data_IF_949831705187
#
_entry.id   IF_949831705187
#
_cell.length_a   1.000
_cell.length_b   1.000
_cell.length_c   1.000
_cell.angle_alpha   90.00
_cell.angle_beta   90.00
_cell.angle_gamma   90.00
#
_symmetry.space_group_name_H-M   'P 1'
#
loop_
_entity.id
_entity.type
_entity.pdbx_description
1 polymer ?
#
# COMPACT_ATOMS: atom_id res chain seq x y z
N UNK A 1 -23.77 6.96 3.81
CA UNK A 1 -24.12 8.32 2.66
C UNK A 1 -22.66 8.35 2.12
N UNK A 2 -23.02 7.81 0.84
CA UNK A 2 -21.59 7.98 -0.24
C UNK A 2 -21.41 9.08 -1.14
N UNK A 3 -20.89 10.09 -0.29
CA UNK A 3 -20.80 11.58 -1.10
C UNK A 3 -19.93 11.38 -2.44
N UNK A 4 -20.81 11.33 -3.55
CA UNK A 4 -19.77 11.15 -5.10
C UNK A 4 -19.02 12.49 -5.10
N UNK A 5 -18.00 12.34 -4.75
CA UNK A 5 -16.99 13.23 -4.86
C UNK A 5 -17.07 13.45 -6.69
N UNK A 6 -17.31 14.43 -7.34
CA UNK A 6 -17.16 14.25 -9.03
C UNK A 6 -15.46 14.73 -9.38
N UNK A 7 -14.74 14.05 -9.46
CA UNK A 7 -13.32 14.36 -9.47
C UNK A 7 -13.38 13.87 -11.07
N UNK A 8 -12.89 14.20 -12.15
CA UNK A 8 -12.38 13.13 -13.08
C UNK A 8 -11.63 12.15 -12.96
N UNK A 9 -12.10 10.68 -13.05
CA UNK A 9 -11.67 9.30 -12.82
C UNK A 9 -10.16 9.22 -12.99
N UNK A 10 -9.26 9.10 -12.42
CA UNK A 10 -7.96 8.92 -13.11
C UNK A 10 -7.66 7.82 -13.30
N UNK A 11 -7.04 7.57 -14.14
CA UNK A 11 -6.61 6.43 -14.25
C UNK A 11 -5.32 5.50 -14.30
N UNK A 12 -5.45 4.88 -12.81
CA UNK A 12 -4.34 4.22 -12.68
C UNK A 12 -3.65 2.83 -13.12
N UNK A 13 -2.83 2.92 -13.32
CA UNK A 13 -1.83 1.01 -13.40
C UNK A 13 -1.24 0.49 -12.09
N UNK A 14 -1.59 -0.37 -11.70
CA UNK A 14 -1.47 -1.00 -10.29
C UNK A 14 -0.52 -2.29 -10.51
N UNK A 15 0.68 -2.32 -10.65
CA UNK A 15 1.57 -3.38 -10.56
C UNK A 15 1.80 -3.95 -9.02
N UNK A 16 0.63 -5.29 -8.88
CA UNK A 16 0.96 -6.25 -7.29
C UNK A 16 1.79 -7.25 -8.12
N UNK A 17 3.00 -7.86 -7.24
CA UNK A 17 3.18 -9.40 -7.82
C UNK A 17 2.01 -10.35 -6.97
N UNK A 18 1.82 -11.43 -8.26
CA UNK A 18 1.33 -12.46 -7.31
C UNK A 18 1.83 -13.23 -7.70
N UNK A 19 1.88 -13.67 -6.10
CA UNK A 19 2.59 -14.93 -5.63
C UNK A 19 1.28 -15.46 -4.68
N UNK A 20 1.08 -16.78 -4.90
CA UNK A 20 0.36 -17.34 -3.99
C UNK A 20 0.65 -17.76 -2.69
N UNK A 21 0.37 -17.38 -1.77
CA UNK A 21 0.58 -17.54 -0.24
C UNK A 21 1.33 -18.65 0.02
N UNK A 22 0.99 -19.89 -0.49
CA UNK A 22 1.28 -21.28 -0.53
C UNK A 22 2.70 -21.34 -1.68
N UNK A 23 2.69 -20.71 -2.14
CA UNK A 23 4.40 -20.96 -2.57
C UNK A 23 5.48 -19.61 -2.61
N UNK A 24 5.66 -19.23 -1.79
CA UNK A 24 5.85 -17.67 -1.21
C UNK A 24 7.43 -18.29 -0.56
N UNK A 25 8.62 -17.77 -1.19
CA UNK A 25 9.63 -18.22 -1.18
C UNK A 25 10.25 -17.89 0.66
N UNK A 26 9.61 -16.68 0.75
CA UNK A 26 10.25 -16.36 2.55
C UNK A 26 9.15 -15.68 3.01
N UNK A 27 8.94 -15.24 4.48
CA UNK A 27 7.95 -14.53 5.01
C UNK A 27 7.97 -13.14 4.27
N UNK A 28 9.56 -12.67 4.32
CA UNK A 28 9.39 -11.44 3.04
C UNK A 28 8.31 -10.54 2.14
N UNK A 29 7.77 -11.55 1.93
CA UNK A 29 6.77 -11.36 0.73
C UNK A 29 5.44 -11.51 0.57
N UNK A 30 5.26 -12.10 2.09
CA UNK A 30 4.19 -12.40 2.84
C UNK A 30 2.82 -10.78 2.89
N UNK A 31 4.09 -9.69 3.07
CA UNK A 31 2.95 -8.54 3.24
C UNK A 31 2.76 -8.25 2.23
N UNK A 32 3.85 -8.37 0.99
CA UNK A 32 3.66 -7.69 -0.36
C UNK A 32 2.82 -8.64 -1.06
N UNK A 33 2.37 -9.90 -1.06
CA UNK A 33 0.94 -10.38 -1.10
C UNK A 33 -0.45 -9.97 -0.96
N UNK A 34 -0.38 -9.26 0.15
CA UNK A 34 -1.37 -9.01 0.70
C UNK A 34 -1.85 -7.65 0.45
N UNK A 35 -1.33 -7.00 -0.58
CA UNK A 35 -1.22 -5.52 -0.63
C UNK A 35 -2.35 -5.38 -2.03
N UNK A 36 -2.97 -7.05 -2.39
CA UNK A 36 -4.00 -6.24 -3.22
C UNK A 36 -5.51 -5.08 -2.50
N UNK A 37 -5.21 -5.49 -1.31
CA UNK A 37 -5.81 -4.30 -0.16
C UNK A 37 -5.66 -2.75 -0.78
N UNK A 38 -4.67 -2.53 -1.13
CA UNK A 38 -4.09 -0.90 -1.73
C UNK A 38 -5.02 -1.20 -3.18
N UNK A 39 -5.53 -1.64 -3.60
CA UNK A 39 -6.29 -1.95 -4.93
C UNK A 39 -7.75 -1.63 -4.12
N UNK A 40 -8.16 -2.51 -3.22
CA UNK A 40 -9.58 -2.09 -2.46
C UNK A 40 -9.77 -0.61 -2.16
N UNK A 41 -8.41 0.72 -1.92
CA UNK A 41 -8.51 1.22 -0.96
C UNK A 41 -9.06 1.97 -2.22
N UNK A 42 -8.30 2.28 -3.58
CA UNK A 42 -8.09 2.89 -4.59
C UNK A 42 -9.41 2.76 -5.73
N UNK A 43 -10.23 1.60 -5.97
CA UNK A 43 -11.55 1.68 -6.51
C UNK A 43 -12.31 2.10 -5.21
N UNK A 44 -12.10 2.21 -4.31
CA UNK A 44 -12.80 2.75 -3.20
C UNK A 44 -12.81 4.80 -3.50
N UNK A 45 -12.59 5.07 -3.89
CA UNK A 45 -12.01 6.49 -3.73
C UNK A 45 -11.82 6.95 -5.65
N UNK A 46 -13.18 5.88 -6.17
CA UNK A 46 -13.26 6.07 -7.56
C UNK A 46 -12.24 6.34 -8.63
N UNK A 47 -11.43 5.90 -8.60
CA UNK A 47 -10.10 5.56 -9.66
C UNK A 47 -10.06 4.33 -9.91
N UNK A 48 -10.12 4.19 -11.48
CA UNK A 48 -10.19 3.50 -12.32
C UNK A 48 -8.66 3.06 -12.58
N UNK A 49 -8.80 1.58 -11.53
CA UNK A 49 -7.38 0.75 -11.39
C UNK A 49 -7.49 -0.90 -12.52
N UNK A 50 -6.58 -0.38 -13.38
CA UNK A 50 -6.03 -1.42 -14.34
C UNK A 50 -4.43 -2.34 -13.43
N UNK A 51 -4.72 -3.62 -13.35
CA UNK A 51 -3.98 -4.48 -12.71
C UNK A 51 -3.18 -5.41 -13.93
N UNK A 52 -1.87 -5.33 -13.47
CA UNK A 52 -1.20 -6.65 -14.32
C UNK A 52 -1.80 -7.92 -14.43
N UNK A 53 -2.04 -8.35 -15.45
CA UNK A 53 -2.75 -10.05 -15.35
C UNK A 53 -3.86 -9.68 -15.52
N UNK A 54 -4.67 -8.80 -15.48
CA UNK A 54 -6.03 -9.21 -15.30
C UNK A 54 -7.27 -8.77 -16.87
N UNK A 55 -6.75 -9.38 -17.73
CA UNK A 55 -6.75 -9.60 -19.38
C UNK A 55 -6.53 -8.58 -20.33
N UNK A 56 -5.81 -8.12 -20.04
CA UNK A 56 -4.69 -7.36 -21.06
C UNK A 56 -2.96 -8.34 -21.87
N UNK A 57 -3.34 -8.91 -22.69
CA UNK A 57 -2.39 -9.68 -23.45
C UNK A 57 -1.93 -8.02 -24.16
N UNK A 58 -1.32 -7.29 -23.37
CA UNK A 58 -0.51 -6.14 -23.89
C UNK A 58 0.79 -6.74 -24.44
N UNK A 59 0.68 -6.31 -26.12
CA UNK A 59 1.81 -6.80 -27.08
C UNK A 59 3.03 -6.07 -26.03
N UNK A 60 4.37 -6.63 -25.67
CA UNK A 60 5.18 -5.91 -25.49
C UNK A 60 5.71 -5.25 -26.61
N UNK A 61 6.04 -3.93 -25.91
CA UNK A 61 6.72 -2.82 -26.33
C UNK A 61 7.83 -3.57 -27.91
N UNK A 62 8.40 -2.97 -28.84
CA UNK A 62 9.19 -3.27 -29.47
C UNK A 62 10.24 -2.44 -29.40
N UNK A 63 10.78 -2.92 -28.38
CA UNK A 63 12.10 -2.34 -27.69
C UNK A 63 13.11 -1.50 -28.66
N UNK A 64 13.63 -2.33 -29.62
CA UNK A 64 14.40 -1.54 -30.93
C UNK A 64 13.73 -0.16 -31.42
N UNK A 65 12.40 0.03 -31.71
CA UNK A 65 11.41 1.33 -31.95
C UNK A 65 11.53 1.99 -30.74
N UNK A 66 11.65 1.60 -29.75
CA UNK A 66 11.19 2.65 -28.46
C UNK A 66 12.98 2.91 -28.07
N UNK A 67 13.70 2.46 -27.98
CA UNK A 67 14.91 2.95 -27.48
C UNK A 67 15.58 3.66 -28.90
N UNK A 68 15.07 3.51 -30.60
CA UNK A 68 15.69 4.18 -30.99
C UNK A 68 15.09 5.71 -31.09
N UNK A 69 13.75 5.66 -30.32
CA UNK A 69 13.04 6.80 -30.11
C UNK A 69 13.61 7.84 -28.64
N UNK A 70 14.18 6.90 -28.18
CA UNK A 70 14.83 7.77 -26.89
C UNK A 70 16.68 7.82 -27.33
N UNK A 71 17.23 7.28 -27.92
CA UNK A 71 18.71 7.56 -28.19
C UNK A 71 18.69 9.20 -28.69
N UNK A 72 17.91 9.90 -29.32
CA UNK A 72 18.12 11.41 -29.63
C UNK A 72 17.93 12.32 -28.51
N UNK A 73 17.53 11.66 -27.14
CA UNK A 73 17.24 12.29 -25.88
C UNK A 73 18.75 12.92 -25.30
N UNK A 74 18.50 14.48 -25.05
CA UNK A 74 19.61 14.85 -24.58
C UNK A 74 20.13 13.87 -22.76
N UNK A 75 19.32 13.04 -23.10
CA UNK A 75 19.14 12.76 -21.40
C UNK A 75 20.22 11.20 -21.64
N UNK A 76 20.05 10.75 -22.63
CA UNK A 76 20.81 9.23 -23.31
C UNK A 76 22.06 9.68 -24.15
N UNK A 77 23.20 9.01 -24.08
CA UNK A 77 24.60 9.52 -24.66
C UNK A 77 25.23 8.13 -24.34
N UNK A 78 26.41 8.00 -25.50
CA UNK A 78 27.11 6.93 -25.79
C UNK A 78 28.67 6.79 -25.36
N UNK A 79 29.04 6.38 -24.45
CA UNK A 79 30.27 6.40 -23.97
C UNK A 79 31.04 5.06 -23.28
N UNK A 80 32.06 4.69 -23.20
CA UNK A 80 32.66 3.39 -22.86
C UNK A 80 32.34 3.40 -21.27
N UNK A 81 32.47 4.22 -20.14
CA UNK A 81 31.97 4.21 -18.90
C UNK A 81 31.16 5.09 -18.77
N UNK A 82 30.41 5.24 -17.47
CA UNK A 82 29.23 6.31 -16.90
C UNK A 82 29.72 7.83 -16.78
N UNK A 83 29.30 8.62 -16.96
CA UNK A 83 29.64 9.82 -16.52
C UNK A 83 30.55 10.51 -15.12
N UNK A 84 29.72 9.36 -13.97
CA UNK A 84 30.32 9.25 -12.30
C UNK A 84 31.62 8.70 -12.04
N UNK A 85 31.58 7.57 -12.80
CA UNK A 85 33.05 6.90 -12.79
C UNK A 85 34.11 7.24 -13.57
N UNK A 86 33.90 8.46 -15.08
CA UNK A 86 34.96 8.85 -16.07
C UNK A 86 35.11 9.95 -14.72
N UNK A 87 34.17 10.67 -13.91
CA UNK A 87 34.72 11.77 -13.15
C UNK A 87 35.57 11.48 -12.22
N UNK A 88 36.33 10.42 -11.67
CA UNK A 88 37.21 9.87 -10.89
C UNK A 88 38.04 9.90 -11.24
N UNK A 89 38.65 9.69 -13.10
CA UNK A 89 39.64 9.87 -13.80
C UNK A 89 40.55 11.03 -14.16
N UNK A 90 41.64 11.16 -14.57
CA UNK A 90 41.88 12.68 -15.34
C UNK A 90 41.13 12.81 -16.91
N UNK A 91 40.67 14.20 -17.22
CA UNK A 91 40.08 14.71 -17.65
C UNK A 91 40.40 14.10 -19.58
N UNK A 92 41.56 13.41 -19.79
CA UNK A 92 42.04 13.61 -20.92
C UNK A 92 42.08 11.67 -21.06
N UNK A 93 41.26 10.95 -20.17
CA UNK A 93 41.14 9.47 -20.09
C UNK A 93 40.40 8.88 -21.31
N UNK A 94 39.47 9.79 -21.75
CA UNK A 94 38.73 8.96 -22.73
C UNK A 94 39.42 9.61 -23.94
N UNK A 95 40.61 10.10 -24.05
CA UNK A 95 41.39 10.62 -25.25
C UNK A 95 42.50 9.95 -25.75
N UNK A 96 42.91 9.01 -24.40
CA UNK A 96 43.96 8.27 -24.09
C UNK A 96 43.57 6.49 -24.20
N UNK A 97 42.92 6.18 -23.15
CA UNK A 97 42.85 4.80 -22.81
C UNK A 97 41.55 4.29 -22.89
N UNK A 98 40.70 4.95 -23.67
CA UNK A 98 39.36 4.46 -23.37
C UNK A 98 38.59 5.01 -24.83
N UNK A 99 39.80 5.92 -25.31
CA UNK A 99 39.36 6.14 -27.25
C UNK A 99 38.66 5.10 -27.86
N UNK A 100 39.78 3.66 -27.92
CA UNK A 100 38.99 2.51 -29.07
C UNK A 100 38.56 1.37 -28.44
N UNK A 101 37.98 1.86 -26.85
CA UNK A 101 37.03 0.64 -26.26
C UNK A 101 35.81 1.28 -26.91
N UNK A 102 35.09 -0.14 -26.90
CA UNK A 102 33.45 -0.06 -27.62
C UNK A 102 32.82 0.43 -26.30
N UNK A 103 31.97 0.92 -26.62
CA UNK A 103 30.83 2.19 -25.78
C UNK A 103 29.22 1.37 -25.85
N UNK A 104 28.76 1.55 -24.54
CA UNK A 104 27.69 1.42 -23.98
C UNK A 104 26.77 2.86 -24.29
N UNK A 105 25.31 2.38 -24.45
CA UNK A 105 24.34 3.79 -23.97
C UNK A 105 24.13 3.77 -22.95
N UNK A 106 24.08 4.77 -22.33
CA UNK A 106 23.97 5.24 -20.93
C UNK A 106 22.25 6.39 -20.95
N UNK A 107 21.44 5.92 -19.93
CA UNK A 107 20.53 7.28 -18.82
C UNK A 107 20.76 7.93 -18.36
N UNK A 108 20.70 8.82 -17.99
CA UNK A 108 21.23 10.01 -17.18
C UNK A 108 20.82 9.88 -16.00
N UNK A 109 20.10 8.82 -15.22
CA UNK A 109 19.92 8.66 -14.09
C UNK A 109 20.29 9.31 -12.69
N UNK A 110 21.52 9.25 -13.02
CA UNK A 110 22.51 10.23 -11.68
C UNK A 110 21.78 11.46 -11.33
N UNK A 111 21.71 12.11 -12.65
CA UNK A 111 20.72 13.76 -12.58
C UNK A 111 19.08 13.09 -11.85
N UNK A 112 19.24 12.56 -11.37
CA UNK A 112 17.71 11.88 -10.61
C UNK A 112 17.59 11.45 -9.25
N UNK A 113 19.09 10.96 -8.89
CA UNK A 113 19.34 10.77 -7.53
C UNK A 113 19.58 9.00 -7.57
N UNK A 114 19.77 8.69 -8.86
CA UNK A 114 20.51 7.19 -8.43
C UNK A 114 21.97 7.56 -8.62
N UNK A 115 22.95 6.56 -8.11
CA UNK A 115 24.10 6.48 -7.93
C UNK A 115 25.33 6.86 -8.61
N UNK A 116 24.93 5.69 -10.10
CA UNK A 116 25.18 6.21 -11.49
C UNK A 116 24.71 5.80 -12.62
N UNK A 117 24.62 6.37 -13.67
CA UNK A 117 24.03 7.11 -14.67
C UNK A 117 24.26 5.35 -15.36
N UNK A 118 23.04 4.58 -15.99
CA UNK A 118 22.70 3.05 -16.31
C UNK A 118 22.57 2.87 -17.74
N UNK A 119 23.02 1.54 -17.94
CA UNK A 119 23.50 1.20 -19.32
C UNK A 119 21.69 0.57 -19.63
N UNK A 120 21.09 1.11 -21.21
CA UNK A 120 20.48 1.15 -21.49
C UNK A 120 20.17 -0.02 -22.92
N UNK A 121 21.76 0.04 -23.23
CA UNK A 121 22.03 -1.35 -24.11
C UNK A 121 23.40 -1.32 -24.07
N UNK A 122 24.00 -2.42 -24.03
CA UNK A 122 25.63 -2.81 -24.08
C UNK A 122 26.11 -3.02 -25.68
N UNK A 123 27.25 -2.64 -25.49
CA UNK A 123 28.30 -2.67 -26.63
C UNK A 123 27.76 -3.67 -27.79
N UNK A 124 27.76 -4.94 -27.51
CA UNK A 124 27.59 -5.49 -27.92
C UNK A 124 26.01 -5.71 -28.88
N UNK A 125 25.16 -5.04 -28.56
CA UNK A 125 23.89 -4.75 -28.60
C UNK A 125 22.70 -5.43 -27.97
N UNK A 126 23.34 -5.81 -27.29
CA UNK A 126 22.25 -6.82 -26.13
C UNK A 126 21.38 -5.02 -24.93
N UNK A 127 20.17 -5.62 -24.86
CA UNK A 127 19.70 -4.52 -24.26
C UNK A 127 19.65 -4.49 -23.04
N UNK A 128 19.43 -4.21 -21.99
CA UNK A 128 19.11 -3.89 -20.57
C UNK A 128 17.67 -4.42 -20.32
N UNK A 129 17.55 -5.11 -18.81
CA UNK A 129 15.89 -5.54 -18.41
C UNK A 129 15.66 -3.89 -17.99
N UNK A 130 16.60 -3.13 -17.31
CA UNK A 130 16.41 -1.84 -17.06
C UNK A 130 15.10 -0.82 -18.42
N UNK A 131 16.00 -1.02 -19.53
CA UNK A 131 15.42 -0.77 -20.85
C UNK A 131 13.85 -1.16 -21.48
N UNK A 132 13.75 -2.82 -20.94
CA UNK A 132 12.76 -3.07 -21.08
C UNK A 132 11.55 -2.98 -20.16
N UNK A 133 11.68 -2.38 -19.17
CA UNK A 133 10.48 -2.05 -18.34
C UNK A 133 10.43 -0.82 -18.30
N UNK A 134 11.38 0.35 -18.88
CA UNK A 134 10.90 1.61 -18.76
C UNK A 134 10.33 1.58 -20.42
N UNK A 135 10.25 1.00 -21.26
CA UNK A 135 9.99 1.09 -22.57
C UNK A 135 8.13 0.62 -22.49
N UNK A 136 7.99 -0.79 -21.55
CA UNK A 136 6.71 -1.06 -21.02
C UNK A 136 6.02 0.03 -20.32
N UNK A 137 6.48 0.13 -19.29
CA UNK A 137 5.76 1.87 -18.42
C UNK A 137 5.68 2.88 -19.16
N UNK A 138 6.54 3.21 -20.47
CA UNK A 138 6.26 4.33 -21.03
C UNK A 138 5.37 4.26 -21.90
N UNK A 139 5.09 3.10 -22.36
CA UNK A 139 3.43 2.45 -23.29
C UNK A 139 2.55 2.48 -22.46
N UNK A 140 2.41 2.57 -21.27
CA UNK A 140 1.46 2.10 -20.14
C UNK A 140 1.08 3.42 -20.32
N UNK A 141 1.73 4.85 -19.79
CA UNK A 141 1.63 5.90 -20.21
C UNK A 141 0.81 6.17 -21.49
N UNK A 142 1.77 6.19 -22.78
CA UNK A 142 1.36 6.49 -23.68
C UNK A 142 -0.35 6.25 -23.79
N UNK A 143 -1.12 4.85 -23.13
CA UNK A 143 -2.32 4.67 -23.55
C UNK A 143 -3.40 5.24 -22.99
N UNK A 144 -2.99 6.94 -21.57
CA UNK A 144 -3.32 7.14 -21.28
C UNK A 144 -3.58 7.11 -19.91
N UNK A 145 -3.07 6.20 -19.05
CA UNK A 145 -2.76 6.07 -17.57
C UNK A 145 -2.07 7.41 -16.66
N UNK A 146 -2.78 7.89 -16.02
CA UNK A 146 -2.39 9.34 -14.85
C UNK A 146 -0.91 8.62 -14.41
N UNK A 147 -1.25 7.76 -13.65
CA UNK A 147 -0.40 6.93 -12.65
C UNK A 147 -0.22 5.33 -13.04
N UNK A 148 1.18 5.30 -12.42
CA UNK A 148 1.88 4.09 -12.62
C UNK A 148 2.17 3.78 -11.17
N UNK A 149 1.61 2.76 -10.55
CA UNK A 149 2.09 2.34 -8.86
C UNK A 149 2.68 1.02 -8.92
N UNK A 150 3.92 0.81 -8.77
CA UNK A 150 4.74 -1.03 -8.29
C UNK A 150 5.01 -0.54 -7.46
N UNK A 151 4.09 -2.00 -6.82
CA UNK A 151 4.47 -2.27 -5.11
C UNK A 151 5.35 -3.67 -5.26
N UNK A 152 6.16 -3.81 -4.81
CA UNK A 152 7.56 -4.87 -4.66
C UNK A 152 8.09 -4.74 -3.35
N UNK A 153 8.57 -6.46 -3.02
CA UNK A 153 9.02 -6.57 -1.82
C UNK A 153 10.82 -6.35 -1.60
N UNK A 154 10.93 -6.19 -0.71
CA UNK A 154 13.05 -5.53 -0.70
C UNK A 154 14.06 -6.03 -1.28
N UNK A 155 13.76 -6.98 -2.40
CA UNK A 155 14.49 -8.01 -3.11
C UNK A 155 14.79 -6.64 -4.07
N UNK A 156 14.37 -5.68 -4.45
CA UNK A 156 14.17 -4.79 -5.77
C UNK A 156 14.49 -3.52 -4.89
N UNK A 157 15.49 -3.41 -3.61
CA UNK A 157 16.02 -2.34 -2.61
C UNK A 157 17.14 -1.78 -4.01
N UNK A 158 17.40 -0.30 -4.54
CA UNK A 158 17.93 -0.29 -5.07
C UNK A 158 17.50 0.09 -6.94
N UNK A 159 16.80 -1.20 -7.45
CA UNK A 159 16.25 -1.31 -8.62
C UNK A 159 15.24 0.15 -8.51
N UNK A 160 14.73 -0.12 -7.54
CA UNK A 160 13.66 1.33 -7.07
C UNK A 160 13.69 2.73 -7.65
N UNK A 161 15.08 2.95 -7.42
CA UNK A 161 15.96 4.15 -7.60
C UNK A 161 16.50 4.46 -9.23
N UNK A 162 16.68 3.23 -9.15
CA UNK A 162 17.36 2.92 -10.77
C UNK A 162 16.26 3.73 -11.81
N UNK A 163 15.14 2.59 -11.42
CA UNK A 163 13.58 2.71 -12.69
C UNK A 163 12.81 3.90 -12.07
N UNK A 164 12.82 4.43 -10.80
CA UNK A 164 12.16 5.74 -10.91
C UNK A 164 13.05 6.86 -11.26
N UNK A 165 14.55 7.11 -11.37
CA UNK A 165 15.48 7.93 -12.08
C UNK A 165 15.60 7.83 -13.47
N UNK A 166 15.00 6.81 -14.40
CA UNK A 166 14.97 6.82 -15.45
C UNK A 166 14.05 6.69 -15.99
N UNK A 167 12.44 6.79 -15.39
CA UNK A 167 11.68 7.06 -16.04
C UNK A 167 11.20 9.03 -15.31
N UNK A 168 11.89 9.39 -14.68
CA UNK A 168 12.08 11.00 -14.42
C UNK A 168 13.49 11.49 -15.78
N UNK A 169 13.93 10.76 -16.35
CA UNK A 169 14.90 11.05 -17.87
C UNK A 169 13.66 11.43 -18.77
N UNK A 170 12.70 10.28 -18.79
CA UNK A 170 11.56 10.31 -19.57
C UNK A 170 10.34 11.49 -19.38
N UNK A 171 10.54 12.96 -18.57
CA UNK A 171 9.86 13.70 -18.28
C UNK A 171 8.40 12.91 -16.93
N UNK A 172 8.40 11.90 -16.50
CA UNK A 172 7.38 11.62 -15.68
C UNK A 172 8.22 11.81 -14.11
N UNK A 173 7.16 12.25 -13.64
CA UNK A 173 7.32 12.92 -12.12
C UNK A 173 7.11 11.52 -11.10
N UNK A 174 7.85 11.57 -9.73
CA UNK A 174 7.44 10.62 -9.16
C UNK A 174 5.95 10.64 -8.31
N UNK A 175 5.59 11.51 -8.55
CA UNK A 175 4.04 11.13 -8.70
C UNK A 175 2.94 10.49 -9.30
N UNK A 176 3.62 10.60 -10.31
CA UNK A 176 2.75 10.22 -11.62
C UNK A 176 3.75 8.11 -12.00
N UNK A 177 5.07 8.15 -11.63
CA UNK A 177 5.40 7.18 -11.53
C UNK A 177 5.84 6.50 -9.72
N UNK A 178 5.10 5.80 -9.12
CA UNK A 178 5.51 5.73 -7.69
C UNK A 178 5.81 4.23 -7.95
N UNK A 179 7.11 3.86 -7.16
CA UNK A 179 7.44 2.69 -6.49
C UNK A 179 7.78 2.64 -5.20
N UNK A 180 7.09 1.24 -4.54
CA UNK A 180 6.87 1.18 -3.46
C UNK A 180 7.27 -0.05 -2.82
N UNK A 181 8.37 -0.34 -2.06
CA UNK A 181 8.96 -1.26 -1.39
C UNK A 181 8.46 -1.49 -0.32
N UNK A 182 7.76 -2.64 -0.05
CA UNK A 182 7.17 -3.06 0.77
C UNK A 182 8.20 -3.89 1.83
N UNK A 183 8.23 -3.68 3.07
CA UNK A 183 9.02 -4.05 4.16
C UNK A 183 8.83 -5.31 4.66
N UNK A 184 9.34 -6.53 5.20
CA UNK A 184 8.64 -7.40 5.69
C UNK A 184 8.35 -7.41 7.06
N UNK A 185 7.73 -8.64 7.30
CA UNK A 185 7.39 -8.83 8.97
C UNK A 185 8.21 -9.09 9.68
N UNK A 186 8.00 -8.93 11.06
CA UNK A 186 9.32 -9.20 11.78
C UNK A 186 8.31 -9.82 13.36
N UNK A 187 8.91 -11.50 13.17
CA UNK A 187 7.91 -11.90 14.45
C UNK A 187 9.07 -12.01 15.65
N UNK A 188 7.94 -11.85 16.74
CA UNK A 188 8.34 -12.19 18.19
C UNK A 188 7.52 -12.87 18.70
N UNK A 189 8.29 -13.48 20.08
CA UNK A 189 7.58 -13.84 21.05
C UNK A 189 7.92 -14.01 22.35
N UNK A 190 7.19 -14.09 23.38
CA UNK A 190 7.21 -14.29 24.79
C UNK A 190 8.64 -15.63 25.13
N UNK A 191 9.45 -14.93 25.77
CA UNK A 191 10.44 -16.23 25.68
C UNK A 191 10.38 -16.45 28.20
N UNK A 192 9.69 -17.63 28.10
CA UNK A 192 9.82 -18.17 29.27
C UNK A 192 11.17 -18.12 30.43
N UNK A 193 12.17 -18.47 29.86
CA UNK A 193 13.32 -18.02 30.86
C UNK A 193 13.54 -16.76 30.96
N UNK A 194 13.26 -15.73 30.18
CA UNK A 194 13.54 -14.22 30.23
C UNK A 194 12.74 -13.28 30.81
N UNK A 195 11.73 -13.85 30.90
CA UNK A 195 10.03 -13.02 30.71
C UNK A 195 10.55 -12.00 30.35
N UNK A 196 10.63 -12.37 28.95
CA UNK A 196 10.54 -11.22 27.71
C UNK A 196 10.34 -11.23 26.53
N UNK A 197 10.14 -10.38 25.62
CA UNK A 197 9.88 -10.68 24.19
C UNK A 197 10.62 -10.51 23.07
N UNK A 198 11.13 -11.15 22.70
CA UNK A 198 12.11 -11.60 22.04
C UNK A 198 12.17 -12.15 20.19
N UNK A 199 12.73 -11.11 19.07
CA UNK A 199 12.48 -11.47 17.90
C UNK A 199 13.09 -12.88 17.60
N UNK A 200 12.22 -13.78 17.27
CA UNK A 200 12.39 -15.20 16.41
C UNK A 200 12.64 -15.42 14.96
N UNK A 201 12.78 -16.45 14.54
CA UNK A 201 13.11 -16.77 13.88
C UNK A 201 11.62 -16.63 12.94
N UNK A 202 11.19 -16.31 10.88
CA UNK A 202 10.52 -16.45 10.32
C UNK A 202 9.97 -17.78 10.44
N UNK A 203 8.81 -17.79 9.93
CA UNK A 203 7.54 -19.21 9.82
C UNK A 203 7.36 -19.09 8.89
N UNK A 204 6.97 -20.21 7.87
CA UNK A 204 6.70 -20.67 6.56
C UNK A 204 5.55 -20.11 6.41
N UNK A 205 4.50 -19.14 5.60
CA UNK A 205 3.35 -18.76 5.34
C UNK A 205 2.43 -19.41 6.46
N UNK A 206 1.99 -20.81 5.80
CA UNK A 206 0.83 -22.06 6.32
C UNK A 206 1.30 -22.03 7.58
N UNK A 207 2.42 -21.70 8.47
CA UNK A 207 2.46 -22.33 10.10
C UNK A 207 1.73 -20.80 10.37
N UNK A 208 2.41 -19.51 10.05
CA UNK A 208 2.28 -18.52 10.41
C UNK A 208 0.31 -18.23 10.41
N UNK A 209 0.09 -18.57 9.16
CA UNK A 209 -1.38 -18.36 9.33
C UNK A 209 -2.19 -18.89 10.24
N UNK A 210 -1.84 -20.78 9.86
CA UNK A 210 -2.27 -21.27 11.20
C UNK A 210 -2.24 -21.01 12.44
N UNK A 211 -0.87 -20.38 13.51
CA UNK A 211 -0.73 -19.61 14.18
C UNK A 211 -1.80 -18.21 14.20
N UNK A 212 -2.06 -17.97 13.86
CA UNK A 212 -2.76 -16.54 14.40
C UNK A 212 -3.52 -15.66 13.53
N UNK A 213 -4.15 -16.98 12.27
CA UNK A 213 -5.34 -16.18 11.54
C UNK A 213 -4.85 -15.55 10.21
N UNK A 214 -5.60 -15.17 9.32
CA UNK A 214 -5.50 -14.20 8.03
C UNK A 214 -5.69 -13.27 8.59
N UNK A 215 -6.79 -12.88 9.26
CA UNK A 215 -7.30 -11.51 9.52
C UNK A 215 -6.54 -10.42 10.40
N UNK A 216 -5.83 -11.34 11.40
CA UNK A 216 -4.76 -11.05 12.43
C UNK A 216 -3.81 -10.79 11.53
N UNK A 217 -3.11 -11.33 10.73
CA UNK A 217 -1.87 -11.49 9.81
C UNK A 217 -2.39 -10.20 8.54
N UNK A 218 -3.59 -10.18 8.00
CA UNK A 218 -3.79 -8.74 7.49
C UNK A 218 -3.66 -7.32 8.83
N UNK A 219 -4.19 -7.30 9.25
CA UNK A 219 -4.31 -6.45 10.38
C UNK A 219 -2.70 -5.70 10.49
N UNK A 220 -2.12 -6.88 11.18
CA UNK A 220 -0.76 -6.55 11.92
C UNK A 220 0.35 -6.41 10.63
N UNK A 221 -0.21 -6.77 9.16
CA UNK A 221 0.39 -5.84 7.75
C UNK A 221 0.41 -4.64 7.50
N UNK A 222 -1.02 -4.28 7.93
CA UNK A 222 -1.33 -3.00 7.57
C UNK A 222 -1.26 -1.97 8.63
N UNK A 223 -1.42 -2.11 10.06
CA UNK A 223 -1.46 -1.41 10.82
C UNK A 223 -0.19 -0.51 10.94
N UNK A 224 1.24 -0.90 10.30
CA UNK A 224 2.10 -0.43 10.28
C UNK A 224 1.83 0.46 8.83
N UNK A 225 3.12 1.21 8.40
CA UNK A 225 3.58 1.37 6.96
C UNK A 225 4.07 0.54 6.57
N UNK A 226 3.75 0.56 4.98
CA UNK A 226 4.50 -0.57 4.04
C UNK A 226 5.72 -0.35 3.86
N UNK A 227 6.26 0.44 3.83
CA UNK A 227 7.40 1.41 4.07
C UNK A 227 8.69 0.95 5.16
N UNK A 228 7.65 0.51 6.59
CA UNK A 228 8.40 0.30 7.74
C UNK A 228 8.17 -1.56 7.78
N UNK A 229 9.25 -1.65 8.41
CA UNK A 229 8.91 -3.37 8.99
C UNK A 229 7.72 -3.29 10.30
N UNK A 230 7.00 -4.33 10.14
CA UNK A 230 5.47 -4.48 10.73
C UNK A 230 6.40 -5.47 11.73
N UNK A 231 5.89 -5.03 13.06
CA UNK A 231 6.69 -6.28 14.21
C UNK A 231 4.63 -6.90 14.83
N UNK A 232 5.05 -8.31 14.82
CA UNK A 232 3.76 -9.00 14.97
C UNK A 232 4.50 -10.72 15.81
N UNK A 233 3.75 -10.09 17.70
CA UNK A 233 3.87 -10.88 18.47
C UNK A 233 3.24 -11.97 18.76
N UNK A 234 3.22 -13.35 18.51
CA UNK A 234 2.96 -14.24 18.72
C UNK A 234 2.61 -14.36 19.80
N UNK A 235 2.72 -14.60 21.15
CA UNK A 235 2.43 -14.10 22.63
C UNK A 235 1.09 -13.59 22.91
N UNK A 236 0.70 -12.71 22.18
CA UNK A 236 -0.15 -11.73 22.78
C UNK A 236 -1.04 -11.44 21.45
N UNK A 237 -1.01 -12.41 20.00
CA UNK A 237 -1.94 -11.80 19.25
C UNK A 237 -3.36 -12.28 19.25
N UNK A 238 -4.58 -11.68 19.22
CA UNK A 238 -5.63 -11.90 19.42
C UNK A 238 -6.11 -12.07 20.71
N UNK A 239 -5.46 -11.35 21.78
CA UNK A 239 -5.46 -11.82 23.17
C UNK A 239 -6.01 -10.08 23.64
N UNK A 240 -7.46 -9.84 24.25
CA UNK A 240 -7.64 -9.12 24.49
C UNK A 240 -7.32 -8.47 25.69
N UNK A 241 -7.06 -8.37 26.63
CA UNK A 241 -5.62 -8.37 27.75
C UNK A 241 -4.59 -8.07 27.16
N UNK A 242 -4.31 -8.12 26.67
CA UNK A 242 -2.79 -7.25 25.80
C UNK A 242 -3.08 -5.82 24.96
N UNK A 243 -1.65 -4.88 24.64
CA UNK A 243 -2.02 -4.21 24.05
C UNK A 243 -2.27 -4.50 22.70
N UNK A 244 -3.09 -5.99 22.18
CA UNK A 244 -2.89 -5.85 20.79
C UNK A 244 -4.43 -5.27 19.95
N UNK A 245 -4.34 -4.13 19.41
CA UNK A 245 -5.67 -3.70 18.60
C UNK A 245 -5.82 -4.27 17.93
N UNK A 246 -5.60 -5.25 17.28
CA UNK A 246 -6.89 -6.31 16.11
C UNK A 246 -8.18 -6.98 17.20
N UNK A 247 -7.66 -7.19 18.58
CA UNK A 247 -8.12 -8.38 19.31
C UNK A 247 -9.72 -7.01 19.94
N UNK A 248 -9.19 -6.03 20.48
CA UNK A 248 -9.95 -4.77 20.77
C UNK A 248 -11.03 -4.46 19.55
N UNK A 249 -10.84 -4.21 18.65
CA UNK A 249 -11.41 -3.88 17.36
C UNK A 249 -12.53 -4.53 16.68
N UNK A 250 -12.14 -6.20 16.91
CA UNK A 250 -12.47 -7.58 16.78
C UNK A 250 -13.84 -7.35 17.79
N UNK A 251 -13.60 -7.13 19.05
CA UNK A 251 -14.16 -7.26 20.39
C UNK A 251 -15.10 -6.07 20.26
N UNK A 252 -15.21 -4.96 20.12
CA UNK A 252 -16.47 -3.76 19.77
C UNK A 252 -17.26 -3.85 18.76
N UNK A 253 -16.61 -4.64 17.59
CA UNK A 253 -17.13 -4.73 16.12
C UNK A 253 -18.45 -5.90 16.60
N UNK A 254 -17.97 -6.58 17.19
CA UNK A 254 -19.22 -7.90 17.89
C UNK A 254 -19.60 -7.23 18.55
N UNK A 255 -19.19 -6.95 19.56
CA UNK A 255 -20.18 -5.77 20.48
C UNK A 255 -21.83 -4.64 19.88
N UNK A 256 -21.24 -4.59 18.93
CA UNK A 256 -21.96 -3.29 18.52
C UNK A 256 -23.03 -4.22 17.20
N UNK A 257 -22.20 -5.23 16.52
CA UNK A 257 -23.31 -6.29 15.94
C UNK A 257 -24.53 -7.00 16.93
N UNK A 258 -24.63 -7.16 18.17
CA UNK A 258 -25.01 -7.43 18.84
C UNK A 258 -26.18 -6.63 19.46
N UNK A 259 -25.53 -5.71 19.76
CA UNK A 259 -26.75 -4.69 20.11
C UNK A 259 -27.07 -4.09 19.12
N UNK A 260 -26.94 -3.61 17.48
CA UNK A 260 -27.54 -3.91 16.83
C UNK A 260 -28.77 -4.49 17.01
N UNK A 261 -28.24 -6.44 16.30
CA UNK A 261 -29.55 -7.24 16.67
C UNK A 261 -30.66 -6.98 17.42
N UNK A 262 -30.28 -6.56 18.85
CA UNK A 262 -31.00 -6.59 19.93
C UNK A 262 -32.01 -5.06 19.50
N UNK A 263 -31.31 -3.96 19.08
CA UNK A 263 -32.37 -2.80 19.22
C UNK A 263 -33.35 -3.56 18.21
N UNK A 264 -32.98 -4.12 16.94
CA UNK A 264 -34.32 -4.82 15.65
C UNK A 264 -34.77 -5.23 16.23
N UNK A 265 -35.19 -6.70 17.52
CA UNK A 265 -35.68 -7.32 17.98
C UNK A 265 -36.64 -6.66 19.08
N UNK A 266 -36.44 -5.79 19.57
CA UNK A 266 -36.90 -4.57 20.35
C UNK A 266 -37.81 -3.72 19.71
N UNK A 267 -37.81 -4.16 17.99
CA UNK A 267 -38.33 -3.53 17.31
C UNK A 267 -38.33 -1.72 17.05
N UNK A 268 -36.84 -1.38 17.54
CA UNK A 268 -36.31 -0.05 17.42
C UNK A 268 -35.58 0.13 15.87
N UNK A 269 -36.44 0.91 15.08
CA UNK A 269 -35.67 1.12 13.08
C UNK A 269 -35.04 2.32 13.69
N UNK A 270 -33.86 2.34 12.29
CA UNK A 270 -33.59 3.25 12.47
C UNK A 270 -33.84 3.90 10.95
N UNK A 271 -34.43 5.36 11.62
CA UNK A 271 -35.16 6.01 10.60
C UNK A 271 -34.60 7.11 10.46
N UNK A 272 -34.15 7.95 11.27
CA UNK A 272 -33.28 9.12 11.33
C UNK A 272 -31.75 9.51 10.23
N UNK A 273 -31.99 9.88 9.20
CA UNK A 273 -30.86 10.35 8.35
C UNK A 273 -29.18 10.92 9.50
N UNK A 274 -28.43 10.75 8.56
CA UNK A 274 -27.37 11.47 9.17
C UNK A 274 -27.37 13.43 9.20
N UNK A 275 -27.82 13.80 8.93
CA UNK A 275 -28.17 15.28 8.86
C UNK A 275 -29.13 15.34 9.57
N UNK A 276 -29.81 14.46 10.27
CA UNK A 276 -30.26 14.67 11.42
C UNK A 276 -29.86 14.42 12.60
N UNK A 277 -29.15 13.21 12.70
CA UNK A 277 -28.36 12.87 13.65
C UNK A 277 -27.53 13.72 14.31
N UNK A 278 -26.57 14.38 13.37
CA UNK A 278 -25.57 15.07 13.63
C UNK A 278 -25.70 16.26 14.47
N UNK A 279 -26.95 16.87 13.90
CA UNK A 279 -27.29 18.27 14.97
C UNK A 279 -28.17 18.28 16.12
N UNK A 280 -28.59 16.55 16.53
CA UNK A 280 -29.15 16.30 17.79
C UNK A 280 -27.98 16.64 18.67
N UNK A 281 -28.45 17.16 20.14
CA UNK A 281 -27.76 17.36 21.21
C UNK A 281 -27.60 15.90 21.76
N UNK A 282 -26.37 15.46 22.07
CA UNK A 282 -25.66 14.31 22.69
C UNK A 282 -25.03 14.74 24.69
N UNK A 283 -25.62 13.94 25.01
CA UNK A 283 -25.33 14.18 26.74
C UNK A 283 -24.44 13.38 26.79
N UNK A 284 -23.98 12.33 25.77
CA UNK A 284 -22.63 11.92 25.93
C UNK A 284 -21.24 12.66 24.85
N UNK A 285 -20.55 13.01 25.63
CA UNK A 285 -19.02 13.37 25.10
C UNK A 285 -18.58 11.97 24.04
N UNK A 286 -18.50 10.70 24.34
CA UNK A 286 -17.88 10.21 23.87
C UNK A 286 -19.04 9.55 22.32
N UNK A 287 -20.36 9.86 22.14
CA UNK A 287 -21.15 9.57 21.50
C UNK A 287 -20.62 11.30 20.21
N UNK A 288 -20.61 11.84 20.57
CA UNK A 288 -20.07 13.15 19.64
C UNK A 288 -18.70 13.25 18.95
N UNK A 289 -17.77 12.49 20.03
CA UNK A 289 -16.63 12.61 19.27
C UNK A 289 -16.55 11.14 18.40
N UNK A 290 -17.51 10.36 18.38
CA UNK A 290 -18.15 9.05 17.71
C UNK A 290 -18.78 9.67 16.18
N UNK A 291 -19.45 10.22 16.13
CA UNK A 291 -19.90 11.24 15.06
C UNK A 291 -19.06 11.71 13.92
N UNK A 292 -17.66 12.45 15.33
CA UNK A 292 -17.22 13.02 14.29
C UNK A 292 -16.15 12.22 13.64
N UNK A 293 -15.93 10.82 14.46
CA UNK A 293 -15.27 9.79 13.88
C UNK A 293 -15.79 9.41 12.32
N UNK A 294 -17.08 8.97 12.25
CA UNK A 294 -18.37 8.76 11.34
C UNK A 294 -17.42 9.86 10.18
N UNK A 295 -17.87 10.97 10.61
CA UNK A 295 -17.85 12.20 9.71
C UNK A 295 -16.62 12.44 8.73
N UNK A 296 -15.43 12.15 9.38
CA UNK A 296 -14.48 11.97 9.16
C UNK A 296 -13.68 10.97 8.13
N UNK A 297 -14.43 9.55 8.34
CA UNK A 297 -14.05 8.55 7.43
C UNK A 297 -14.17 8.71 6.13
N UNK A 298 -14.93 9.22 5.11
CA UNK A 298 -14.19 9.66 4.05
C UNK A 298 -12.86 10.68 3.95
N UNK A 299 -12.45 11.15 4.38
CA UNK A 299 -11.24 12.09 4.66
C UNK A 299 -10.09 11.14 4.74
N UNK A 300 -10.13 9.94 5.87
CA UNK A 300 -9.49 8.96 5.98
C UNK A 300 -9.26 8.29 5.22
N UNK A 301 -10.36 7.88 4.32
CA UNK A 301 -10.17 6.94 2.93
C UNK A 301 -9.82 7.80 1.96
N UNK A 302 -9.74 9.04 1.33
CA UNK A 302 -8.89 9.39 0.69
C UNK A 302 -7.32 9.97 0.88
N UNK A 303 -7.29 10.21 2.25
CA UNK A 303 -5.76 10.29 2.47
C UNK A 303 -5.46 8.96 2.28
N UNK A 304 -5.80 7.86 2.82
CA UNK A 304 -5.45 6.48 2.47
C UNK A 304 -5.10 5.82 1.05
N UNK A 305 -5.89 6.15 0.37
CA UNK A 305 -5.65 6.19 -1.13
C UNK A 305 -4.46 6.96 -1.96
N UNK A 306 -4.69 8.26 -1.51
CA UNK A 306 -3.16 9.41 -1.38
C UNK A 306 -2.24 9.00 -1.33
N UNK A 307 -1.64 8.54 0.12
CA UNK A 307 -0.53 7.94 0.17
C UNK A 307 -0.63 6.35 0.28
N UNK A 308 -1.16 5.91 -0.12
CA UNK A 308 -1.15 4.13 -0.54
C UNK A 308 -1.08 3.77 1.29
N UNK A 309 -1.64 4.31 1.79
CA UNK A 309 -1.22 4.02 3.57
C UNK A 309 -2.40 3.22 4.22
N UNK A 310 -2.67 1.92 4.29
CA UNK A 310 -4.03 1.07 4.95
C UNK A 310 -3.34 1.49 6.30
N UNK A 311 -2.43 2.09 6.74
CA UNK A 311 -2.49 2.05 8.58
C UNK A 311 -3.75 3.16 8.58
N UNK A 312 -3.50 4.17 8.01
CA UNK A 312 -4.28 5.29 8.26
C UNK A 312 -6.18 4.42 8.45
N UNK A 313 -6.57 3.40 7.87
CA UNK A 313 -7.62 2.87 7.87
C UNK A 313 -7.47 2.31 9.55
N UNK A 314 -6.87 1.15 9.65
CA UNK A 314 -6.36 0.82 10.65
C UNK A 314 -6.64 1.68 12.25
N UNK A 315 -5.51 2.76 12.06
CA UNK A 315 -6.04 3.52 13.00
C UNK A 315 -6.97 4.01 13.12
N UNK A 316 -8.06 4.64 12.38
CA UNK A 316 -9.17 4.85 12.48
C UNK A 316 -10.35 3.95 13.05
N UNK A 317 -10.02 2.75 12.56
CA UNK A 317 -10.60 1.48 13.24
C UNK A 317 -10.41 1.58 15.15
N UNK A 318 -8.81 1.57 15.31
CA UNK A 318 -8.24 1.92 16.61
C UNK A 318 -9.24 2.83 17.05
N UNK A 319 -8.73 4.09 16.88
CA UNK A 319 -9.58 4.95 17.52
C UNK A 319 -11.57 4.71 17.58
N UNK A 320 -12.17 4.66 16.68
CA UNK A 320 -13.60 3.71 16.69
C UNK A 320 -13.98 2.98 18.22
N UNK A 321 -12.58 1.90 18.17
CA UNK A 321 -12.86 1.08 19.39
C UNK A 321 -12.78 1.35 20.85
N UNK A 322 -11.61 2.14 20.51
CA UNK A 322 -11.26 3.49 22.09
C UNK A 322 -12.54 4.12 22.27
N UNK A 323 -13.23 4.21 22.00
CA UNK A 323 -14.41 5.36 21.82
C UNK A 323 -15.49 4.66 22.06
N UNK A 324 -15.85 4.21 21.24
CA UNK A 324 -17.01 2.60 21.76
C UNK A 324 -16.63 2.22 22.89
N UNK A 325 -15.89 1.53 23.67
CA UNK A 325 -15.89 0.79 24.40
C UNK A 325 -16.45 1.39 25.97
N UNK A 326 -16.17 2.50 25.55
CA UNK A 326 -16.83 3.23 27.61
C UNK A 326 -18.61 3.46 26.52
N UNK A 327 -18.39 3.95 25.70
CA UNK A 327 -19.92 4.59 25.27
C UNK A 327 -20.93 3.22 25.38
N UNK A 328 -20.38 2.08 25.15
CA UNK A 328 -21.23 0.77 24.78
C UNK A 328 -21.29 0.28 26.34
N UNK A 329 -20.68 0.53 27.58
CA UNK A 329 -21.05 0.17 28.83
C UNK A 329 -22.22 0.76 29.55
N UNK A 330 -22.40 2.18 29.18
CA UNK A 330 -23.46 3.16 29.65
C UNK A 330 -24.68 2.99 28.40
N UNK A 331 -24.76 2.73 27.36
CA UNK A 331 -25.37 2.24 26.07
C UNK A 331 -26.97 2.00 26.66
N UNK A 332 -27.98 2.77 26.69
CA UNK A 332 -29.39 2.74 26.18
C UNK A 332 -30.05 2.51 24.78
N UNK A 333 -30.63 1.89 24.14
CA UNK A 333 -30.68 1.48 22.94
C UNK A 333 -32.04 2.29 22.48
N UNK A 334 -32.44 4.02 22.92
CA UNK A 334 -32.81 4.86 22.23
C UNK A 334 -32.80 5.02 20.87
N UNK A 335 -33.85 5.16 20.02
CA UNK A 335 -33.78 5.56 18.81
C UNK A 335 -32.43 6.50 18.04
N UNK A 336 -32.15 7.20 19.03
CA UNK A 336 -30.70 8.02 18.28
C UNK A 336 -30.03 7.35 18.58
N UNK A 337 -29.96 6.59 19.49
CA UNK A 337 -28.32 5.48 20.10
C UNK A 337 -28.40 4.67 19.16
N UNK A 338 -29.58 4.16 18.78
CA UNK A 338 -29.57 3.13 17.87
C UNK A 338 -29.05 3.20 16.31
N UNK A 339 -29.39 4.58 16.24
CA UNK A 339 -29.23 4.57 15.16
C UNK A 339 -27.25 5.18 14.49
N UNK A 340 -26.91 5.73 15.78
CA UNK A 340 -25.56 6.04 15.68
C UNK A 340 -24.78 4.75 16.03
N UNK A 341 -25.17 3.72 16.60
CA UNK A 341 -24.29 1.99 16.76
C UNK A 341 -24.62 1.72 15.45
N UNK A 342 -25.78 1.76 14.93
CA UNK A 342 -26.06 1.32 13.26
C UNK A 342 -25.33 2.23 11.99
N UNK A 343 -24.98 3.13 12.69
CA UNK A 343 -23.90 3.74 11.43
C UNK A 343 -22.16 3.71 11.78
N UNK A 344 -22.25 3.28 13.22
CA UNK A 344 -20.84 2.73 13.49
C UNK A 344 -20.34 1.51 13.30
N UNK A 345 -21.17 0.57 13.06
CA UNK A 345 -21.15 -0.90 13.10
C UNK A 345 -21.14 -1.17 11.41
N UNK A 346 -21.57 -0.28 10.36
CA UNK A 346 -21.79 -0.79 8.95
C UNK A 346 -20.56 0.12 8.20
N UNK A 347 -19.99 1.26 8.86
CA UNK A 347 -19.08 2.00 9.05
C UNK A 347 -17.59 1.06 8.80
N UNK A 348 -17.45 0.43 10.20
CA UNK A 348 -16.35 -0.48 10.60
C UNK A 348 -16.25 -1.60 9.70
N UNK A 349 -17.79 -2.43 9.28
CA UNK A 349 -17.71 -3.34 8.48
C UNK A 349 -17.02 -3.13 7.43
N UNK A 350 -17.50 -2.04 6.95
CA UNK A 350 -16.92 -1.36 5.43
C UNK A 350 -15.41 -1.39 5.55
N UNK A 351 -14.64 -0.33 6.37
CA UNK A 351 -13.11 -0.39 6.69
C UNK A 351 -12.25 -1.72 6.51
N UNK A 352 -13.23 -2.51 7.48
CA UNK A 352 -12.40 -4.03 7.76
C UNK A 352 -12.98 -4.54 6.55
N UNK A 353 -13.70 -4.81 5.95
CA UNK A 353 -13.81 -5.17 4.04
C UNK A 353 -13.13 -4.64 3.13
N UNK A 354 -12.91 -3.27 3.13
CA UNK A 354 -11.12 -2.93 1.97
C UNK A 354 -9.52 -3.54 2.64
N UNK A 355 -9.76 -3.78 4.03
CA UNK A 355 -8.76 -4.50 4.76
C UNK A 355 -8.81 -5.89 4.10
N UNK A 356 -9.61 -6.14 3.64
CA UNK A 356 -9.54 -7.74 3.23
C UNK A 356 -9.99 -8.73 4.93
N UNK A 357 -10.29 -7.85 5.87
CA UNK A 357 -10.54 -8.67 7.16
C UNK A 357 -12.26 -9.20 7.44
N UNK A 358 -12.10 -10.62 7.18
CA UNK A 358 -13.55 -11.30 7.42
C UNK A 358 -13.87 -12.30 8.41
N UNK A 359 -14.45 -11.40 9.52
CA UNK A 359 -14.63 -11.39 10.93
C UNK A 359 -13.78 -11.86 12.33
#
# INVERSE_FOLDING_TARGET
>A
MMMTLSQKSAKFWLSIPEYPLEALPSSAYIRCSLTTTVKNILEKCHTSVSTEGANNQESLPNIEVFFNSIQTSQKVYKASLSRQLAADLPPDIEQTSLKDEPKDWFIKTADFGDDCDRVLQHRDGEYTQLLEDIARYHQIFQQGYDKIILIRPTTYTGYDIQLTAAMQCLGYTKEQFQFIIVQPLKLYAFHKPTQQIHPISDLPPKELIKAIGMDALRWHSFSTPLTKVAPINLSTVGQLQSNDTFALVQFIYQRCLTLVRQGKDEGINPSMNWDDLKNLTWESTHAVKLLDLVEATPQVLAESSRELAPHLICSHLENFSQLCQPWLEGLSLTPQNFQLLSTIEQTMLELLKILGIQR
#
